data_IF_304287694296
#
_entry.id   IF_304287694296
#
_cell.length_a   1.000
_cell.length_b   1.000
_cell.length_c   1.000
_cell.angle_alpha   90.00
_cell.angle_beta   90.00
_cell.angle_gamma   90.00
#
_symmetry.space_group_name_H-M   'P 1'
#
loop_
_entity.id
_entity.type
_entity.pdbx_description
1 polymer ?
#
# COMPACT_ATOMS: atom_id res chain seq x y z
N UNK A 1 -48.76 1.77 71.56
CA UNK A 1 -49.23 0.48 70.16
C UNK A 1 -47.75 1.43 68.55
N UNK A 2 -46.87 1.40 68.94
CA UNK A 2 -45.90 2.15 68.06
C UNK A 2 -45.39 1.15 66.63
N UNK A 3 -46.27 1.26 65.64
CA UNK A 3 -45.52 0.41 64.48
C UNK A 3 -44.25 0.95 64.11
N UNK A 4 -43.50 0.12 64.35
CA UNK A 4 -42.60 -0.02 63.32
C UNK A 4 -42.57 0.00 62.28
N UNK A 5 -42.07 0.72 61.16
CA UNK A 5 -42.09 0.93 59.97
C UNK A 5 -40.53 0.21 59.82
N UNK A 6 -40.04 -0.88 59.34
CA UNK A 6 -38.78 -1.01 58.59
C UNK A 6 -38.91 -0.80 57.57
N UNK A 7 -38.03 0.21 57.16
CA UNK A 7 -38.00 0.75 55.46
C UNK A 7 -36.35 -0.38 55.17
N UNK A 8 -36.79 -1.43 54.16
CA UNK A 8 -35.86 -2.38 53.50
C UNK A 8 -35.21 -1.14 52.70
N UNK A 9 -34.54 -0.57 52.71
CA UNK A 9 -33.84 -0.03 51.38
C UNK A 9 -33.28 -1.23 50.81
N UNK A 10 -33.70 -1.74 49.91
CA UNK A 10 -33.08 -2.64 49.08
C UNK A 10 -31.66 -1.49 48.00
N UNK A 11 -31.08 -1.60 48.81
CA UNK A 11 -29.51 -1.35 47.65
C UNK A 11 -29.64 -2.39 46.49
N UNK A 12 -29.88 -1.90 45.83
CA UNK A 12 -29.59 -2.67 44.49
C UNK A 12 -28.21 -2.11 44.15
N UNK A 13 -27.32 -3.04 44.66
CA UNK A 13 -25.66 -2.73 43.80
C UNK A 13 -25.97 -2.99 41.81
N UNK A 14 -26.17 -1.81 41.72
CA UNK A 14 -25.72 -2.29 39.88
C UNK A 14 -24.61 -2.21 40.45
N UNK A 15 -23.95 -3.20 40.30
CA UNK A 15 -22.68 -3.71 39.51
C UNK A 15 -22.64 -2.74 38.26
N UNK A 16 -22.27 -1.50 37.92
CA UNK A 16 -22.13 -1.00 36.91
C UNK A 16 -20.66 -1.97 36.48
N UNK A 17 -20.83 -2.73 35.84
CA UNK A 17 -20.13 -3.32 34.84
C UNK A 17 -19.46 -2.17 34.23
N UNK A 18 -18.28 -1.61 34.65
CA UNK A 18 -17.88 -0.35 33.48
C UNK A 18 -17.27 -0.94 32.10
N UNK A 19 -18.41 -0.51 31.42
CA UNK A 19 -18.84 -1.13 30.15
C UNK A 19 -17.14 -1.03 29.23
N UNK A 20 -16.19 -1.61 29.40
CA UNK A 20 -15.11 -1.28 28.72
C UNK A 20 -15.02 -0.72 27.55
N UNK A 21 -14.99 0.55 27.17
CA UNK A 21 -15.12 1.39 26.41
C UNK A 21 -13.94 1.35 24.93
N UNK A 22 -14.69 1.19 23.53
CA UNK A 22 -13.59 0.64 22.30
C UNK A 22 -12.01 1.59 22.74
N UNK A 23 -11.79 2.64 23.20
CA UNK A 23 -10.53 3.20 23.55
C UNK A 23 -9.73 2.51 24.32
N UNK A 24 -10.33 1.96 25.77
CA UNK A 24 -9.57 0.90 26.17
C UNK A 24 -9.03 -0.05 25.78
N UNK A 25 -9.87 -0.78 24.71
CA UNK A 25 -9.33 -1.96 23.59
C UNK A 25 -8.26 -1.70 22.60
N UNK A 26 -8.75 -0.42 22.31
CA UNK A 26 -7.45 0.21 21.84
C UNK A 26 -6.68 0.37 22.25
N UNK A 27 -6.61 0.96 23.54
CA UNK A 27 -5.13 1.19 23.77
C UNK A 27 -4.51 -0.19 24.75
N UNK A 28 -5.26 -1.40 25.15
CA UNK A 28 -5.12 -2.90 25.35
C UNK A 28 -4.47 -3.33 23.82
N UNK A 29 -4.82 -3.12 22.86
CA UNK A 29 -4.21 -3.51 21.71
C UNK A 29 -2.88 -3.14 21.22
N UNK A 30 -2.64 -1.40 20.98
CA UNK A 30 -1.22 -0.64 21.34
C UNK A 30 -0.14 -1.52 21.86
N UNK A 31 -0.27 -1.68 22.85
CA UNK A 31 0.77 -2.00 24.24
C UNK A 31 0.57 -3.50 24.25
N UNK A 32 0.07 -4.58 23.48
CA UNK A 32 0.26 -5.56 22.97
C UNK A 32 1.10 -5.52 22.17
N UNK A 33 0.59 -5.14 21.13
CA UNK A 33 1.11 -4.95 19.83
C UNK A 33 2.68 -4.37 19.25
N UNK A 34 2.83 -3.26 20.59
CA UNK A 34 4.43 -3.11 20.75
C UNK A 34 5.17 -3.78 21.09
N UNK A 35 4.89 -5.04 21.92
CA UNK A 35 5.71 -5.90 22.43
C UNK A 35 5.53 -7.07 22.39
N UNK A 36 4.62 -7.57 21.47
CA UNK A 36 4.61 -9.03 20.75
C UNK A 36 4.19 -8.64 19.31
N UNK A 37 4.18 -7.96 19.08
CA UNK A 37 3.57 -7.93 17.52
C UNK A 37 2.19 -7.81 17.07
N UNK A 38 1.67 -7.57 15.73
CA UNK A 38 0.12 -7.80 15.33
C UNK A 38 -0.44 -8.94 15.56
N UNK A 39 0.23 -10.21 15.55
CA UNK A 39 -0.31 -11.26 15.57
C UNK A 39 0.16 -12.28 16.69
N UNK A 40 0.68 -10.75 17.76
CA UNK A 40 1.32 -11.75 19.22
C UNK A 40 0.15 -12.42 19.84
N UNK A 41 0.76 -13.12 20.91
CA UNK A 41 -0.73 -14.25 21.92
C UNK A 41 -1.20 -12.62 22.90
N UNK A 42 -2.94 -12.79 22.67
CA UNK A 42 -3.65 -12.84 23.40
C UNK A 42 -3.95 -11.63 22.58
N UNK A 43 -3.48 -11.13 21.16
CA UNK A 43 -4.31 -9.97 20.47
C UNK A 43 -5.35 -10.58 20.00
N UNK A 44 -5.84 -11.38 19.74
CA UNK A 44 -6.93 -11.52 18.92
C UNK A 44 -8.03 -12.15 19.99
N UNK A 45 -7.73 -11.99 21.62
CA UNK A 45 -8.95 -11.94 22.47
C UNK A 45 -8.90 -10.43 22.65
N UNK A 46 -8.18 -9.72 22.63
CA UNK A 46 -8.76 -8.15 22.71
C UNK A 46 -9.60 -7.75 21.64
N UNK A 47 -8.84 -8.27 20.19
CA UNK A 47 -9.84 -7.59 19.23
C UNK A 47 -11.50 -8.58 19.29
N UNK A 48 -11.98 -9.65 19.80
CA UNK A 48 -12.81 -9.99 20.29
C UNK A 48 -13.88 -9.38 21.17
N UNK A 49 -13.20 -8.93 22.19
CA UNK A 49 -13.85 -8.04 23.03
C UNK A 49 -13.93 -6.71 22.53
N UNK A 50 -13.05 -6.11 21.69
CA UNK A 50 -13.38 -4.75 21.21
C UNK A 50 -13.82 -4.62 19.96
N UNK A 51 -14.66 -5.91 19.16
CA UNK A 51 -15.76 -6.12 18.08
C UNK A 51 -16.85 -6.06 18.53
N UNK A 52 -16.93 -6.73 19.88
CA UNK A 52 -18.23 -6.73 20.38
C UNK A 52 -18.85 -5.65 21.10
N UNK A 53 -17.82 -4.51 21.43
CA UNK A 53 -18.24 -3.56 22.16
C UNK A 53 -18.55 -2.03 20.50
N UNK A 54 -17.94 -2.20 19.64
CA UNK A 54 -17.41 -1.42 18.65
C UNK A 54 -17.20 -2.05 17.55
N UNK A 55 -18.46 -2.96 17.01
CA UNK A 55 -18.55 -3.44 15.55
C UNK A 55 -18.23 -3.09 13.95
N UNK A 56 -18.16 -1.74 14.46
CA UNK A 56 -18.28 -0.77 13.18
C UNK A 56 -16.79 0.40 13.37
N UNK A 57 -16.61 -0.12 14.12
CA UNK A 57 -15.23 0.69 14.82
C UNK A 57 -13.82 0.58 13.66
N UNK A 58 -13.70 1.73 12.96
CA UNK A 58 -12.42 1.54 11.48
C UNK A 58 -11.33 1.30 12.18
N UNK A 59 -10.92 1.72 13.71
CA UNK A 59 -9.61 1.66 13.96
C UNK A 59 -9.36 -0.34 14.38
N UNK A 60 -10.69 -0.47 15.12
CA UNK A 60 -10.95 -2.04 14.87
C UNK A 60 -10.39 -2.71 14.01
N UNK A 61 -11.41 -2.16 12.80
CA UNK A 61 -11.44 -3.00 11.62
C UNK A 61 -9.79 -3.52 10.92
N UNK A 62 -9.16 -2.02 11.06
CA UNK A 62 -7.98 -1.90 10.80
C UNK A 62 -6.98 -3.22 11.58
N UNK A 63 -6.96 -3.18 12.90
CA UNK A 63 -5.98 -4.18 13.92
C UNK A 63 -6.69 -5.62 13.74
N UNK A 64 -7.82 -5.48 13.10
CA UNK A 64 -8.36 -6.78 12.69
C UNK A 64 -7.76 -7.33 11.24
N UNK A 65 -7.03 -5.95 10.42
CA UNK A 65 -6.97 -6.59 9.25
C UNK A 65 -4.85 -6.67 9.03
N UNK A 66 -5.06 -6.19 10.35
CA UNK A 66 -3.00 -6.06 10.91
C UNK A 66 -2.57 -7.97 11.49
N UNK A 67 -4.19 -7.99 12.39
CA UNK A 67 -3.94 -9.29 12.99
C UNK A 67 -3.85 -10.63 12.39
N UNK A 68 -4.42 -10.53 11.10
CA UNK A 68 -4.72 -11.51 10.58
C UNK A 68 -3.56 -11.63 9.22
N UNK A 69 -3.85 -10.52 8.63
CA UNK A 69 -2.25 -9.96 7.73
C UNK A 69 -0.94 -10.59 8.44
N UNK A 70 -0.62 -10.55 9.25
CA UNK A 70 1.06 -10.79 9.90
C UNK A 70 0.60 -12.42 9.92
N UNK A 71 -0.65 -12.59 10.92
CA UNK A 71 -0.71 -14.41 11.13
C UNK A 71 -0.92 -15.17 9.80
N UNK A 72 -1.40 -14.84 8.82
CA UNK A 72 -0.93 -15.93 7.67
C UNK A 72 0.61 -15.29 7.10
N UNK A 73 0.95 -14.66 7.28
CA UNK A 73 2.50 -14.01 6.51
C UNK A 73 3.60 -15.24 6.98
N UNK A 74 4.25 -15.62 6.41
CA UNK A 74 5.79 -16.05 6.19
C UNK A 74 6.50 -15.91 5.27
N UNK A 75 7.93 -15.81 6.02
CA UNK A 75 9.29 -15.45 5.00
C UNK A 75 10.07 -16.35 4.84
N UNK A 76 10.49 -16.81 3.19
CA UNK A 76 11.51 -17.73 2.64
C UNK A 76 12.93 -17.40 2.03
N UNK A 77 13.32 -18.30 1.89
CA UNK A 77 14.71 -17.69 1.17
C UNK A 77 14.21 -18.32 0.17
N UNK A 78 14.27 -17.69 -1.20
CA UNK A 78 13.71 -18.27 -2.25
C UNK A 78 14.95 -18.20 -3.42
N UNK A 79 15.21 -19.05 -4.57
CA UNK A 79 16.28 -18.68 -5.65
C UNK A 79 15.35 -18.31 -6.62
N UNK A 80 16.00 -17.41 -7.10
CA UNK A 80 15.28 -17.06 -8.68
C UNK A 80 16.44 -16.70 -9.78
N UNK A 81 16.42 -16.78 -10.72
CA UNK A 81 17.42 -16.45 -11.98
C UNK A 81 17.19 -15.13 -12.16
N UNK A 82 17.15 -14.10 -11.77
CA UNK A 82 16.93 -12.77 -11.80
C UNK A 82 18.10 -12.06 -10.98
N UNK A 83 18.50 -10.73 -10.77
CA UNK A 83 19.21 -9.94 -10.17
C UNK A 83 18.41 -8.72 -9.81
N UNK A 84 17.11 -8.65 -10.14
CA UNK A 84 16.10 -7.65 -9.68
C UNK A 84 14.91 -9.30 -9.16
N UNK A 85 14.17 -8.92 -7.75
CA UNK A 85 12.90 -9.34 -7.73
C UNK A 85 12.28 -8.34 -6.84
N UNK A 86 10.98 -7.92 -7.38
CA UNK A 86 10.04 -6.92 -6.63
C UNK A 86 10.62 -5.60 -6.20
N UNK A 87 11.15 -5.06 -7.36
CA UNK A 87 12.32 -3.94 -6.82
C UNK A 87 13.82 -4.03 -6.37
N UNK A 88 13.92 -5.09 -5.46
CA UNK A 88 14.88 -5.31 -4.59
C UNK A 88 16.33 -5.86 -5.05
N UNK A 89 17.03 -6.02 -4.60
CA UNK A 89 18.75 -6.86 -4.63
C UNK A 89 18.42 -8.06 -4.26
N UNK A 90 18.80 -9.43 -4.10
CA UNK A 90 18.91 -10.44 -3.69
C UNK A 90 19.78 -10.14 -2.51
N UNK A 91 19.05 -11.01 -1.39
CA UNK A 91 19.94 -10.53 0.27
C UNK A 91 21.22 -11.56 0.16
N UNK A 92 21.55 -12.38 -1.11
CA UNK A 92 22.59 -12.94 -1.00
C UNK A 92 22.76 -13.70 -2.33
N UNK A 93 24.04 -13.60 -3.18
CA UNK A 93 24.29 -14.19 -4.04
C UNK A 93 25.58 -15.11 -3.99
N UNK A 94 25.51 -16.36 -4.26
CA UNK A 94 26.48 -17.62 -4.14
C UNK A 94 27.23 -17.97 -5.31
N UNK A 95 28.34 -18.49 -5.63
CA UNK A 95 28.61 -19.16 -7.00
C UNK A 95 27.99 -20.71 -6.63
N UNK A 96 27.49 -21.10 -7.55
CA UNK A 96 27.54 -22.67 -8.32
C UNK A 96 28.96 -23.48 -8.39
N UNK A 97 28.72 -24.57 -8.94
CA UNK A 97 29.77 -25.28 -9.22
C UNK A 97 30.42 -24.87 -10.56
N UNK A 98 29.33 -24.71 -11.08
CA UNK A 98 30.39 -23.80 -12.90
C UNK A 98 30.42 -22.60 -12.76
N UNK A 99 30.44 -21.68 -11.42
CA UNK A 99 30.40 -19.80 -11.44
C UNK A 99 29.82 -19.41 -11.58
N UNK A 100 28.51 -19.39 -11.53
CA UNK A 100 27.76 -19.15 -12.37
C UNK A 100 26.90 -18.32 -10.81
N UNK A 101 26.46 -17.11 -11.22
CA UNK A 101 25.47 -16.65 -9.78
C UNK A 101 23.98 -17.73 -9.50
N UNK A 102 24.00 -17.54 -8.36
CA UNK A 102 23.11 -18.46 -7.51
C UNK A 102 22.45 -16.87 -6.67
N UNK A 103 21.55 -16.02 -7.01
CA UNK A 103 20.93 -15.36 -6.21
C UNK A 103 19.93 -15.79 -5.35
N UNK A 104 19.76 -15.62 -3.97
CA UNK A 104 18.74 -15.40 -2.69
C UNK A 104 18.07 -14.61 -2.69
N UNK A 105 16.62 -14.46 -2.49
CA UNK A 105 15.58 -13.58 -2.40
C UNK A 105 14.65 -13.97 -1.23
N UNK A 106 14.67 -12.83 -0.18
CA UNK A 106 13.61 -13.00 0.83
C UNK A 106 12.42 -12.60 0.51
N UNK A 107 11.47 -13.59 -0.02
CA UNK A 107 10.03 -14.11 -0.35
C UNK A 107 9.01 -13.96 0.86
N UNK A 108 7.85 -13.32 0.79
CA UNK A 108 6.84 -13.26 1.45
C UNK A 108 6.03 -14.24 0.69
N UNK A 109 5.54 -15.18 1.73
CA UNK A 109 4.09 -15.82 1.42
C UNK A 109 2.71 -15.88 2.43
N UNK A 110 1.72 -15.82 1.99
CA UNK A 110 0.49 -15.90 2.64
C UNK A 110 -0.16 -17.18 2.78
N UNK A 111 -1.15 -17.07 3.79
CA UNK A 111 -1.80 -18.03 3.70
C UNK A 111 -3.48 -17.60 3.21
N UNK A 112 -4.13 -18.09 2.42
CA UNK A 112 -4.79 -17.99 1.65
C UNK A 112 -6.23 -17.39 2.74
N UNK A 113 -6.53 -18.64 3.23
CA UNK A 113 -7.44 -17.77 4.55
C UNK A 113 -7.10 -17.04 5.42
N UNK A 114 -6.37 -16.71 5.91
CA UNK A 114 -6.01 -15.71 6.44
C UNK A 114 -5.51 -14.22 6.32
N UNK A 115 -5.30 -14.32 5.05
CA UNK A 115 -5.52 -12.96 3.91
C UNK A 115 -6.79 -12.77 3.21
N UNK A 116 -7.60 -13.74 3.27
CA UNK A 116 -9.13 -13.52 2.98
C UNK A 116 -9.39 -12.72 4.31
N UNK A 117 -9.15 -12.99 5.79
CA UNK A 117 -10.01 -12.56 7.05
C UNK A 117 -9.37 -11.35 6.62
N UNK A 118 -8.36 -10.95 6.51
CA UNK A 118 -7.45 -9.43 6.61
C UNK A 118 -8.47 -8.97 5.24
N UNK A 119 -8.30 -9.19 4.47
CA UNK A 119 -8.93 -8.55 3.10
C UNK A 119 -10.67 -8.42 3.56
N UNK A 120 -11.46 -9.33 4.26
CA UNK A 120 -12.55 -8.87 4.85
C UNK A 120 -12.88 -7.64 5.89
N UNK A 121 -11.90 -7.95 6.89
CA UNK A 121 -11.90 -6.91 7.59
C UNK A 121 -11.60 -4.85 6.98
N UNK A 122 -10.59 -5.01 5.88
CA UNK A 122 -10.34 -3.72 5.56
C UNK A 122 -11.42 -3.18 3.98
N UNK A 123 -12.30 -3.99 3.99
CA UNK A 123 -13.04 -4.07 2.91
C UNK A 123 -14.30 -3.48 3.74
N UNK A 124 -14.97 -3.97 5.14
CA UNK A 124 -15.62 -3.57 5.99
C UNK A 124 -15.25 -2.15 6.23
N UNK A 125 -13.78 -1.98 6.77
CA UNK A 125 -13.50 -0.10 7.31
C UNK A 125 -13.86 0.51 5.71
N UNK A 126 -13.52 0.19 4.58
CA UNK A 126 -13.91 0.87 3.08
C UNK A 126 -15.10 1.07 2.93
N UNK A 127 -15.77 0.24 3.26
CA UNK A 127 -17.37 0.19 2.99
C UNK A 127 -18.15 1.45 4.11
N UNK A 128 -17.78 1.02 5.84
CA UNK A 128 -18.09 2.24 6.58
C UNK A 128 -17.64 3.46 6.41
N UNK A 129 -16.36 3.75 5.82
CA UNK A 129 -15.98 4.82 6.04
C UNK A 129 -14.87 5.26 4.53
N UNK A 130 -15.96 5.46 3.59
CA UNK A 130 -15.78 5.21 1.98
C UNK A 130 -14.52 6.41 1.82
N UNK A 131 -14.53 7.98 2.41
CA UNK A 131 -13.43 9.39 2.46
C UNK A 131 -12.31 8.80 3.19
N UNK A 132 -12.23 7.68 3.59
CA UNK A 132 -10.79 7.68 4.50
C UNK A 132 -9.84 6.43 3.67
N UNK A 133 -9.28 7.51 3.32
CA UNK A 133 -7.90 7.02 2.09
C UNK A 133 -7.15 5.92 2.56
N UNK A 134 -6.69 5.92 4.39
CA UNK A 134 -6.04 5.01 5.04
C UNK A 134 -6.06 3.86 4.34
N UNK A 135 -7.41 3.03 5.19
CA UNK A 135 -8.13 2.11 4.48
C UNK A 135 -7.88 1.41 2.70
N UNK A 136 -8.37 2.06 1.83
CA UNK A 136 -8.01 1.79 0.59
C UNK A 136 -6.49 1.81 0.43
N UNK A 137 -5.20 2.62 1.10
CA UNK A 137 -4.38 2.30 0.12
C UNK A 137 -3.32 1.03 1.18
N UNK A 138 -3.81 0.71 2.43
CA UNK A 138 -3.37 -0.40 3.05
C UNK A 138 -3.87 -1.83 2.65
N UNK A 139 -5.34 -1.71 1.87
CA UNK A 139 -5.73 -2.93 1.20
C UNK A 139 -5.02 -2.79 -0.07
N UNK A 140 -4.46 -1.57 -1.25
CA UNK A 140 -3.41 -1.43 -2.02
C UNK A 140 -2.07 -1.74 -1.78
N UNK A 141 -1.85 -1.86 -0.80
CA UNK A 141 -0.38 -2.00 -0.26
C UNK A 141 0.19 -3.82 0.20
N UNK A 142 -1.51 -4.54 0.93
CA UNK A 142 -1.42 -5.56 1.09
C UNK A 142 -1.87 -6.65 0.21
N UNK A 143 -2.18 -5.89 -1.19
CA UNK A 143 -2.01 -6.71 -2.18
C UNK A 143 -1.28 -6.44 -3.16
N UNK A 144 -0.11 -5.28 -3.12
CA UNK A 144 1.32 -5.36 -4.10
C UNK A 144 2.24 -6.80 -3.74
N UNK A 145 2.00 -6.67 -2.16
CA UNK A 145 2.52 -7.66 -1.54
C UNK A 145 2.18 -9.34 -2.00
N UNK A 146 0.80 -9.74 -1.45
CA UNK A 146 0.02 -10.77 -1.90
C UNK A 146 0.34 -11.37 -3.53
N UNK A 147 0.08 -10.27 -4.57
CA UNK A 147 0.14 -10.38 -6.05
C UNK A 147 1.45 -10.97 -6.52
N UNK A 148 2.40 -9.62 -5.83
CA UNK A 148 3.78 -10.17 -6.44
C UNK A 148 3.76 -9.65 -7.70
N UNK A 149 4.88 -10.57 -8.78
CA UNK A 149 4.83 -10.13 -10.12
C UNK A 149 3.70 -9.57 -10.76
N UNK A 150 1.94 -9.62 -10.76
CA UNK A 150 1.22 -9.52 -11.28
C UNK A 150 -0.01 -8.69 -10.44
N UNK A 151 0.17 -7.33 -9.71
CA UNK A 151 -0.19 -6.55 -9.23
C UNK A 151 -1.61 -6.01 -9.57
N UNK A 152 -2.72 -6.97 -10.11
CA UNK A 152 -3.52 -6.76 -11.15
C UNK A 152 -5.13 -6.13 -10.22
N UNK A 153 -4.85 -6.81 -8.77
CA UNK A 153 -5.47 -6.19 -7.98
C UNK A 153 -5.24 -4.91 -7.03
N UNK A 154 -4.49 -5.07 -6.65
CA UNK A 154 -3.72 -3.81 -6.40
C UNK A 154 -4.27 -2.13 -7.60
N UNK A 155 -4.12 -2.37 -8.96
CA UNK A 155 -4.16 -2.06 -9.66
C UNK A 155 -5.90 -1.20 -10.04
N UNK A 156 -6.82 -2.57 -9.53
CA UNK A 156 -8.30 -1.99 -9.54
C UNK A 156 -8.36 -1.42 -8.33
N UNK A 157 -8.10 -1.58 -7.53
CA UNK A 157 -8.32 -0.42 -6.18
C UNK A 157 -7.73 1.06 -6.40
N UNK A 158 -6.79 0.75 -7.07
CA UNK A 158 -6.50 2.23 -7.21
C UNK A 158 -6.96 3.22 -8.64
N UNK A 159 -7.38 1.96 -9.46
CA UNK A 159 -8.65 3.30 -10.12
C UNK A 159 -10.05 3.44 -9.80
N UNK A 160 -10.37 2.33 -8.63
CA UNK A 160 -11.49 2.66 -7.64
C UNK A 160 -11.53 4.34 -6.92
N UNK A 161 -10.46 4.57 -7.27
CA UNK A 161 -10.11 5.99 -5.59
C UNK A 161 -9.55 6.83 -6.31
N UNK A 162 -9.24 6.66 -7.67
CA UNK A 162 -9.55 7.71 -8.91
C UNK A 162 -10.83 7.63 -10.07
N UNK A 163 -11.33 6.48 -9.91
CA UNK A 163 -13.07 7.20 -10.70
C UNK A 163 -13.77 7.50 -9.53
N UNK A 164 -13.69 7.51 -8.51
CA UNK A 164 -14.40 8.13 -7.65
C UNK A 164 -14.12 9.64 -7.08
N UNK A 165 -12.63 9.78 -7.03
CA UNK A 165 -12.23 11.38 -6.73
C UNK A 165 -12.45 11.73 -8.34
N UNK A 166 -13.26 11.17 -9.67
CA UNK A 166 -13.51 12.19 -10.51
C UNK A 166 -14.67 12.41 -10.63
N UNK A 167 -15.77 11.02 -10.47
CA UNK A 167 -16.77 10.98 -10.33
C UNK A 167 -17.81 12.16 -9.38
N UNK A 168 -17.08 12.11 -8.05
CA UNK A 168 -18.13 11.96 -6.57
C UNK A 168 -17.53 13.38 -5.95
N UNK A 169 -15.92 13.70 -6.14
CA UNK A 169 -15.37 14.92 -5.40
C UNK A 169 -15.42 14.64 -4.29
N UNK A 170 -14.82 13.44 -3.54
CA UNK A 170 -15.44 13.06 -2.02
C UNK A 170 -14.86 14.49 -0.94
N UNK A 171 -14.86 14.47 -0.03
CA UNK A 171 -14.26 14.96 1.21
C UNK A 171 -12.97 14.35 1.67
N UNK A 172 -11.52 13.67 0.86
CA UNK A 172 -10.89 13.06 1.51
C UNK A 172 -10.26 12.56 2.59
N UNK A 173 -9.97 12.09 3.51
CA UNK A 173 -9.16 12.21 4.43
C UNK A 173 -8.15 10.83 4.36
N UNK A 174 -7.42 11.83 5.07
CA UNK A 174 -5.59 10.67 5.46
C UNK A 174 -5.74 10.20 7.07
N UNK A 175 -5.84 9.44 7.67
CA UNK A 175 -5.53 9.64 9.08
C UNK A 175 -6.28 10.41 10.19
N UNK A 176 -8.05 10.71 9.09
CA UNK A 176 -8.34 11.78 9.99
C UNK A 176 -8.09 13.38 9.42
N UNK A 177 -7.08 13.01 8.77
CA UNK A 177 -6.39 14.99 8.52
C UNK A 177 -7.32 14.58 7.08
N UNK A 178 -8.03 16.22 6.59
CA UNK A 178 -7.85 16.53 5.33
C UNK A 178 -6.97 16.19 4.31
N UNK A 179 -7.48 15.62 3.20
CA UNK A 179 -6.61 15.64 2.07
C UNK A 179 -7.03 16.60 0.99
N UNK A 180 -6.43 17.54 0.39
CA UNK A 180 -6.49 18.35 -0.76
C UNK A 180 -6.33 17.69 -1.82
N UNK A 181 -6.32 18.21 -3.25
CA UNK A 181 -6.31 17.99 -4.49
C UNK A 181 -4.98 17.45 -4.99
N UNK A 182 -3.72 18.37 -4.40
CA UNK A 182 -2.23 18.00 -4.75
C UNK A 182 -2.05 17.23 -3.85
N UNK A 183 -2.17 17.34 -2.67
CA UNK A 183 -2.02 15.43 -1.75
C UNK A 183 -3.02 14.68 -3.24
N UNK A 184 -3.69 14.37 -2.83
CA UNK A 184 -4.05 13.08 -3.73
C UNK A 184 -3.40 12.74 -4.84
N UNK A 185 -3.35 13.92 -5.48
CA UNK A 185 -2.27 13.11 -6.48
C UNK A 185 -0.75 12.93 -6.48
N UNK A 186 0.02 13.74 -5.53
CA UNK A 186 0.75 12.87 -4.84
C UNK A 186 0.76 11.45 -4.79
N UNK A 187 -0.39 11.36 -3.62
CA UNK A 187 -0.35 9.40 -2.99
C UNK A 187 -0.24 8.85 -4.43
N UNK A 188 -1.72 9.16 -5.70
CA UNK A 188 -1.88 8.40 -6.56
C UNK A 188 -0.45 8.16 -7.30
N UNK A 189 0.23 9.00 -7.56
CA UNK A 189 1.64 8.82 -7.88
C UNK A 189 2.80 8.03 -7.09
N UNK A 190 2.64 8.27 -6.33
CA UNK A 190 3.33 7.09 -5.16
C UNK A 190 2.93 5.80 -5.43
N UNK A 191 1.78 5.36 -5.45
CA UNK A 191 1.09 4.02 -5.92
C UNK A 191 1.20 3.29 -7.11
N UNK A 192 1.39 4.50 -8.16
CA UNK A 192 1.50 4.50 -9.55
C UNK A 192 3.08 4.05 -9.92
N UNK A 193 3.89 4.81 -8.86
CA UNK A 193 4.80 4.44 -8.79
C UNK A 193 5.30 2.67 -8.03
N UNK A 194 4.87 2.54 -7.72
CA UNK A 194 4.56 0.87 -6.84
C UNK A 194 5.00 0.11 -7.85
N UNK A 195 3.91 0.16 -8.96
CA UNK A 195 4.22 -0.61 -10.30
C UNK A 195 5.28 -0.36 -11.17
N UNK A 196 5.59 0.27 -11.19
CA UNK A 196 7.12 0.87 -11.84
C UNK A 196 8.32 -0.20 -10.79
N UNK A 197 8.21 -0.06 -9.43
CA UNK A 197 8.59 -0.88 -8.21
C UNK A 197 9.20 -2.55 -8.62
N UNK A 198 7.66 -3.04 -8.67
CA UNK A 198 7.64 -4.30 -8.79
C UNK A 198 8.45 -4.69 -10.26
N UNK A 199 8.70 -4.46 -11.09
CA UNK A 199 9.41 -4.77 -12.38
C UNK A 199 9.35 -5.47 -13.51
N UNK A 200 7.93 -5.91 -13.75
CA UNK A 200 7.31 -7.40 -13.68
C UNK A 200 6.91 -7.06 -15.35
N UNK A 201 6.55 -7.73 -16.65
CA UNK A 201 6.16 -6.70 -17.78
C UNK A 201 4.81 -6.62 -17.18
N UNK A 202 4.26 -6.98 -16.71
CA UNK A 202 2.67 -6.54 -16.56
C UNK A 202 2.55 -5.46 -15.07
N UNK A 203 3.25 -5.53 -14.09
CA UNK A 203 3.30 -3.89 -13.81
C UNK A 203 4.09 -2.68 -14.26
N UNK A 204 4.91 -2.83 -15.20
CA UNK A 204 4.97 -1.87 -16.31
C UNK A 204 4.17 -1.52 -17.09
N UNK A 205 3.12 -2.55 -17.50
CA UNK A 205 1.81 -1.85 -18.20
C UNK A 205 1.14 -1.25 -17.36
N UNK A 206 1.09 -1.27 -16.21
CA UNK A 206 -0.27 -0.85 -15.41
C UNK A 206 0.66 0.67 -14.99
N UNK A 207 1.58 0.69 -14.69
CA UNK A 207 2.73 1.91 -14.49
C UNK A 207 2.16 2.77 -15.42
N UNK A 208 2.63 2.11 -17.04
CA UNK A 208 1.94 3.10 -18.01
C UNK A 208 0.70 3.45 -18.16
N UNK A 209 -0.40 2.40 -17.71
CA UNK A 209 -1.83 2.96 -17.81
C UNK A 209 -2.36 4.25 -17.13
N UNK A 210 -1.93 3.89 -15.37
CA UNK A 210 -2.40 4.50 -14.44
C UNK A 210 -1.21 5.90 -15.51
N UNK A 211 -0.71 6.18 -15.42
CA UNK A 211 0.55 7.33 -15.33
C UNK A 211 -0.66 7.90 -17.03
N UNK A 212 -0.90 7.54 -18.04
CA UNK A 212 -1.49 8.37 -19.25
C UNK A 212 -2.85 8.59 -18.96
N UNK A 213 -3.39 8.02 -18.33
CA UNK A 213 -4.86 8.54 -17.65
C UNK A 213 -4.51 9.84 -16.58
N UNK A 214 -3.52 9.55 -15.34
CA UNK A 214 -3.67 10.49 -14.77
C UNK A 214 -2.59 11.91 -15.45
N UNK A 215 -2.17 11.79 -16.55
CA UNK A 215 -1.31 12.92 -16.79
C UNK A 215 -2.80 13.34 -17.66
N UNK A 216 -3.74 12.93 -18.45
CA UNK A 216 -5.22 13.36 -18.90
C UNK A 216 -5.92 14.23 -18.14
N UNK A 217 -5.78 13.58 -17.06
CA UNK A 217 -6.58 14.14 -15.99
C UNK A 217 -6.17 15.62 -15.22
N UNK A 218 -4.60 15.20 -15.03
CA UNK A 218 -3.95 16.47 -14.57
C UNK A 218 -2.92 16.68 -16.14
N UNK A 219 -3.64 17.27 -16.59
CA UNK A 219 -2.24 18.07 -17.67
C UNK A 219 -1.20 18.87 -17.36
N UNK A 220 -1.03 19.43 -16.28
CA UNK A 220 0.48 20.40 -15.81
C UNK A 220 0.89 19.70 -14.97
N UNK A 221 0.29 18.50 -14.64
CA UNK A 221 1.58 17.60 -13.98
C UNK A 221 2.49 16.68 -14.21
N UNK A 222 3.93 17.34 -14.73
CA UNK A 222 4.78 17.01 -15.24
C UNK A 222 5.33 15.39 -14.60
N UNK A 223 5.02 14.73 -13.56
CA UNK A 223 5.39 13.39 -13.00
C UNK A 223 5.06 12.53 -13.84
N UNK A 224 3.67 12.30 -14.24
CA UNK A 224 2.93 11.24 -14.74
C UNK A 224 3.42 11.48 -16.58
N UNK A 225 4.09 12.68 -16.79
CA UNK A 225 4.69 12.83 -18.38
C UNK A 225 5.91 11.88 -18.15
N UNK A 226 6.72 12.37 -16.67
CA UNK A 226 7.95 11.69 -16.68
C UNK A 226 8.01 10.48 -16.91
N UNK A 227 6.87 9.84 -16.00
CA UNK A 227 6.93 8.00 -15.59
C UNK A 227 6.47 7.55 -17.35
N UNK A 228 5.43 8.14 -17.55
CA UNK A 228 5.27 7.38 -19.59
C UNK A 228 7.12 7.52 -20.34
N UNK A 229 7.93 8.69 -20.00
CA UNK A 229 9.63 8.70 -20.54
C UNK A 229 9.68 7.14 -20.12
N UNK A 230 9.70 7.02 -18.58
CA UNK A 230 10.54 5.99 -17.80
C UNK A 230 9.98 4.77 -18.29
N UNK A 231 9.04 4.67 -18.65
CA UNK A 231 8.09 3.40 -19.57
C UNK A 231 8.81 3.07 -20.74
N UNK A 232 8.66 4.08 -21.73
CA UNK A 232 9.40 4.23 -22.92
C UNK A 232 11.20 3.45 -22.61
N UNK A 233 11.60 4.05 -21.62
CA UNK A 233 12.78 3.93 -21.22
C UNK A 233 13.54 2.87 -20.48
N UNK A 234 12.66 2.10 -20.16
CA UNK A 234 13.36 1.10 -19.33
C UNK A 234 12.43 -0.34 -19.76
N UNK A 235 11.00 -0.50 -19.81
CA UNK A 235 10.31 -1.46 -20.29
C UNK A 235 10.11 -1.69 -21.97
N UNK A 236 10.65 -0.72 -22.60
CA UNK A 236 10.88 -0.76 -24.34
C UNK A 236 12.02 -0.65 -24.78
N UNK A 237 12.95 0.03 -24.06
CA UNK A 237 14.12 0.09 -24.53
C UNK A 237 14.53 1.18 -25.20
N UNK A 238 13.35 2.19 -25.28
CA UNK A 238 12.99 2.94 -26.78
C UNK A 238 13.32 4.27 -26.03
N UNK A 239 14.90 4.95 -26.17
CA UNK A 239 15.37 6.40 -25.61
C UNK A 239 15.16 7.52 -26.60
N UNK A 240 14.56 7.15 -27.93
CA UNK A 240 13.75 8.44 -28.56
C UNK A 240 12.54 8.78 -28.28
N UNK A 241 11.59 7.47 -27.97
CA UNK A 241 10.33 7.82 -27.68
C UNK A 241 10.54 8.17 -26.05
N UNK A 242 11.47 8.12 -25.55
CA UNK A 242 11.76 8.14 -23.70
C UNK A 242 11.59 9.75 -23.61
N UNK A 243 13.02 9.73 -24.79
CA UNK A 243 13.22 11.91 -24.88
C UNK A 243 12.15 12.66 -24.82
N UNK A 244 11.56 12.29 -26.00
CA UNK A 244 10.14 13.28 -26.23
C UNK A 244 8.89 13.26 -24.97
N UNK A 245 9.38 12.26 -24.09
CA UNK A 245 8.14 12.50 -23.19
C UNK A 245 9.14 13.71 -21.91
N UNK A 246 10.38 13.21 -21.77
CA UNK A 246 10.96 13.88 -20.18
C UNK A 246 11.18 15.36 -20.96
N UNK A 247 11.33 15.92 -22.31
CA UNK A 247 11.04 16.77 -22.99
C UNK A 247 9.84 17.68 -22.43
N UNK A 248 8.81 16.78 -22.74
CA UNK A 248 7.56 17.62 -22.59
C UNK A 248 7.38 17.39 -21.03
N UNK A 249 7.80 16.53 -19.99
CA UNK A 249 7.77 17.15 -18.63
C UNK A 249 8.53 18.46 -18.09
N UNK A 250 9.63 18.72 -19.05
CA UNK A 250 10.33 19.52 -18.67
C UNK A 250 9.97 21.18 -19.14
N UNK A 251 8.75 20.60 -20.25
CA UNK A 251 8.32 22.26 -20.82
C UNK A 251 7.15 22.49 -19.53
N UNK A 252 6.57 21.48 -18.70
CA UNK A 252 5.90 21.86 -17.74
C UNK A 252 6.04 22.28 -16.45
N UNK A 253 7.36 21.93 -16.24
CA UNK A 253 8.36 22.06 -14.80
C UNK A 253 9.89 21.87 -15.42
N UNK A 254 10.18 23.12 -15.92
CA UNK A 254 12.11 23.17 -16.13
C UNK A 254 13.18 22.44 -15.12
N UNK A 255 12.53 21.97 -13.70
CA UNK A 255 13.09 21.74 -12.27
C UNK A 255 12.73 20.41 -11.92
N UNK A 256 12.25 19.39 -13.00
CA UNK A 256 12.02 17.87 -13.12
C UNK A 256 13.29 17.38 -13.17
N UNK A 257 13.56 16.52 -11.80
CA UNK A 257 14.91 15.84 -11.27
C UNK A 257 14.74 14.39 -12.72
N UNK A 258 13.29 14.12 -12.32
CA UNK A 258 13.77 12.99 -12.82
C UNK A 258 13.66 12.89 -14.58
N UNK A 259 13.27 13.70 -15.08
CA UNK A 259 13.20 13.78 -16.38
C UNK A 259 14.85 14.95 -16.96
N UNK A 260 15.25 15.49 -16.12
CA UNK A 260 16.48 15.97 -16.48
C UNK A 260 17.38 14.36 -16.47
N UNK A 261 17.40 13.99 -15.33
CA UNK A 261 18.45 12.56 -15.00
C UNK A 261 18.69 11.56 -16.12
N UNK A 262 17.20 11.22 -16.46
CA UNK A 262 17.03 10.16 -17.73
C UNK A 262 17.19 10.87 -18.87
N UNK A 263 17.43 11.81 -19.52
CA UNK A 263 17.79 12.71 -20.45
C UNK A 263 19.35 12.41 -20.80
N UNK A 264 20.20 12.76 -19.32
CA UNK A 264 21.64 12.77 -19.21
C UNK A 264 22.25 10.94 -19.66
N UNK A 265 21.69 10.35 -18.85
CA UNK A 265 21.60 9.09 -18.81
C UNK A 265 21.36 8.02 -20.39
N UNK A 266 20.15 8.95 -20.87
CA UNK A 266 20.35 8.73 -22.71
C UNK A 266 21.33 9.24 -23.60
N UNK A 267 21.92 10.19 -23.17
CA UNK A 267 22.80 11.11 -24.04
C UNK A 267 24.05 9.99 -23.53
N UNK A 268 24.46 9.79 -22.26
CA UNK A 268 25.42 8.53 -21.85
C UNK A 268 25.39 6.92 -22.96
N UNK A 269 23.98 6.86 -22.70
CA UNK A 269 24.06 5.80 -24.08
C UNK A 269 24.15 5.64 -25.18
N UNK A 270 23.96 7.02 -25.91
CA UNK A 270 24.16 7.23 -27.02
C UNK A 270 25.42 7.30 -27.04
N UNK A 271 26.22 8.22 -26.79
CA UNK A 271 27.45 8.30 -26.86
C UNK A 271 28.66 7.29 -26.68
N UNK A 272 28.22 6.31 -25.85
CA UNK A 272 28.78 5.04 -25.62
C UNK A 272 28.49 4.04 -26.96
N UNK A 273 27.51 4.42 -27.60
CA UNK A 273 27.01 3.48 -28.77
C UNK A 273 27.88 3.64 -29.92
N UNK A 274 27.58 5.43 -30.13
CA UNK A 274 28.77 5.88 -31.01
C UNK A 274 30.01 5.70 -30.97
N UNK A 275 31.11 5.03 -30.05
CA UNK A 275 32.34 4.73 -30.03
C UNK A 275 32.80 3.54 -30.02
N UNK A 276 31.41 2.62 -29.59
CA UNK A 276 31.68 1.19 -29.97
C UNK A 276 31.43 0.74 -31.69
N UNK A 277 31.29 1.39 -32.57
CA UNK A 277 30.27 1.53 -33.84
C UNK A 277 31.94 2.37 -34.74
N UNK A 278 32.93 2.54 -34.09
CA UNK A 278 33.83 3.19 -34.62
C UNK A 278 35.50 2.17 -34.24
#
# INVERSE_FOLDING_TARGET
MKRLFCLIAILSCACAFAQMTPEFYKGQYERQVKTLGYAGVGVENILDKWERVAPEDGEMLKARFHYHYEKGRSEKMEVKDRTRFLGQKPVLTLKDSLGRDVNYFREEFFDDAEFALASKAIDKAVSLYPDELEYRLLKISSLFTYEKDSPDMARLELDRIIDRNQAEHPAWTYMGEPVDEDTFVGIVQEYCYNFFTVGSPNSYEHFLAVSERMSKLYPKNPAFVSNIGTYWLVARQNSKKASKFYKKALKLNPDDYAAKKNLEIIQTLQSQKGRSSK
#
